data_IF_513656578853
#
_entry.id   IF_513656578853
#
_cell.length_a   1.000
_cell.length_b   1.000
_cell.length_c   1.000
_cell.angle_alpha   90.00
_cell.angle_beta   90.00
_cell.angle_gamma   90.00
#
_symmetry.space_group_name_H-M   'P 1'
#
loop_
_entity.id
_entity.type
_entity.pdbx_description
1 polymer ?
#
# COMPACT_ATOMS: atom_id res chain seq x y z
N UNK A 1 -25.31 0.58 22.41
CA UNK A 1 -23.56 -0.25 22.87
C UNK A 1 -23.34 -0.26 21.51
N UNK A 2 -22.39 -0.34 21.00
CA UNK A 2 -21.41 0.02 19.62
C UNK A 2 -21.68 -1.52 19.63
N UNK A 3 -22.17 -1.88 17.98
CA UNK A 3 -22.38 -3.09 17.93
C UNK A 3 -21.08 -3.74 17.16
N UNK A 4 -20.26 -4.00 17.76
CA UNK A 4 -18.54 -4.82 17.46
C UNK A 4 -19.17 -5.97 16.42
N UNK A 5 -19.17 -6.16 14.86
CA UNK A 5 -18.84 -6.50 13.61
C UNK A 5 -17.80 -7.32 13.42
N UNK A 6 -17.40 -8.51 12.97
CA UNK A 6 -16.25 -9.13 12.61
C UNK A 6 -16.85 -9.29 11.40
N UNK A 7 -15.60 -9.37 10.58
CA UNK A 7 -15.77 -9.67 8.95
C UNK A 7 -14.28 -9.70 8.56
N UNK A 8 -13.98 -10.61 7.92
CA UNK A 8 -13.06 -11.47 6.46
C UNK A 8 -12.73 -9.70 5.84
N UNK A 9 -11.30 -9.46 5.71
CA UNK A 9 -11.04 -8.20 5.36
C UNK A 9 -9.49 -8.66 4.86
N UNK A 10 -9.13 -7.70 3.62
CA UNK A 10 -7.61 -7.61 3.38
C UNK A 10 -7.55 -6.31 3.92
N UNK A 11 -5.82 -6.23 4.74
CA UNK A 11 -5.57 -5.75 5.47
C UNK A 11 -3.99 -5.36 4.69
N UNK A 12 -4.10 -3.52 4.59
CA UNK A 12 -2.71 -3.46 4.50
C UNK A 12 -2.10 -2.46 5.08
N UNK A 13 -1.01 -2.66 5.86
CA UNK A 13 -0.11 -1.91 6.57
C UNK A 13 1.56 -1.60 5.81
N UNK A 14 1.71 0.10 6.03
CA UNK A 14 2.41 0.54 5.40
C UNK A 14 3.31 1.51 6.17
N UNK A 15 4.60 1.74 5.62
CA UNK A 15 5.30 2.57 6.93
C UNK A 15 6.39 3.37 5.30
N UNK A 16 7.59 4.05 6.02
CA UNK A 16 8.40 4.64 5.92
C UNK A 16 9.17 4.26 6.51
N UNK A 17 10.56 3.38 5.71
CA UNK A 17 11.93 3.41 6.52
C UNK A 17 13.05 4.50 6.89
N UNK A 18 13.01 4.21 8.12
CA UNK A 18 14.12 5.58 8.75
C UNK A 18 13.15 6.87 8.64
N UNK A 19 12.19 7.14 8.97
CA UNK A 19 11.14 8.15 8.85
C UNK A 19 11.62 9.58 9.99
N UNK A 20 11.92 8.18 11.11
CA UNK A 20 12.42 9.41 12.15
C UNK A 20 13.92 10.43 11.49
N UNK A 21 14.92 9.41 10.90
CA UNK A 21 16.38 10.12 10.80
C UNK A 21 16.09 11.31 9.36
N UNK A 22 15.50 10.68 8.57
CA UNK A 22 14.41 12.03 7.44
C UNK A 22 14.27 12.98 7.83
N UNK A 23 13.37 12.56 9.04
CA UNK A 23 12.96 13.73 10.02
C UNK A 23 13.98 14.96 10.54
N UNK A 24 15.09 13.88 11.08
CA UNK A 24 16.12 14.54 11.85
C UNK A 24 17.14 15.36 10.97
N UNK A 25 17.28 15.11 9.30
CA UNK A 25 17.62 15.84 8.41
C UNK A 25 17.01 16.68 8.03
N UNK A 26 15.68 17.06 7.69
CA UNK A 26 15.14 18.02 6.93
C UNK A 26 13.71 17.81 7.65
N UNK A 27 13.26 18.44 8.41
CA UNK A 27 11.76 18.43 9.50
C UNK A 27 10.57 19.05 8.09
N UNK A 28 10.81 20.06 7.92
CA UNK A 28 10.24 20.80 6.67
C UNK A 28 9.98 20.05 5.13
N UNK A 29 10.70 19.46 4.62
CA UNK A 29 11.29 18.57 3.78
C UNK A 29 10.78 17.61 3.63
N UNK A 30 10.67 16.69 4.39
CA UNK A 30 10.57 15.32 4.73
C UNK A 30 8.95 15.39 4.96
N UNK A 31 8.74 16.38 5.50
CA UNK A 31 6.80 16.31 6.00
C UNK A 31 6.17 16.72 4.49
N UNK A 32 6.91 17.84 3.85
CA UNK A 32 6.13 17.96 2.47
C UNK A 32 6.01 16.64 1.22
N UNK A 33 7.30 16.09 1.84
CA UNK A 33 7.33 15.17 1.00
C UNK A 33 6.61 13.40 1.12
N UNK A 34 6.09 13.75 2.52
CA UNK A 34 5.36 13.22 3.02
C UNK A 34 3.48 13.08 2.79
N UNK A 35 3.36 14.30 2.47
CA UNK A 35 2.18 14.84 1.86
C UNK A 35 2.25 14.89 0.59
N UNK A 36 2.82 14.82 -0.27
CA UNK A 36 2.82 14.62 -1.69
C UNK A 36 3.19 13.17 -1.88
N UNK A 37 3.35 12.49 -1.29
CA UNK A 37 3.70 10.73 -1.38
C UNK A 37 1.70 10.31 -0.97
N UNK A 38 1.32 10.78 0.02
CA UNK A 38 0.29 10.56 0.11
C UNK A 38 -1.08 10.87 -0.80
N UNK A 39 -0.54 12.22 -0.91
CA UNK A 39 -1.81 13.03 -2.33
C UNK A 39 -1.49 12.07 -3.72
N UNK A 40 -0.42 11.28 -3.80
CA UNK A 40 -0.68 10.62 -5.18
C UNK A 40 -1.12 9.34 -4.72
N UNK A 41 -0.53 8.64 -3.81
CA UNK A 41 -1.29 7.47 -3.34
C UNK A 41 -2.90 7.20 -2.58
N UNK A 42 -3.65 7.94 -2.53
CA UNK A 42 -4.91 8.61 -1.79
C UNK A 42 -5.59 7.97 -3.39
N UNK A 43 -5.44 8.31 -4.16
CA UNK A 43 -6.70 7.84 -5.66
C UNK A 43 -6.22 6.65 -5.75
N UNK A 44 -4.72 6.05 -5.67
CA UNK A 44 -4.64 4.74 -6.34
C UNK A 44 -5.20 3.50 -5.31
N UNK A 45 -5.07 3.71 -3.92
CA UNK A 45 -5.97 3.18 -2.55
C UNK A 45 -7.26 2.67 -3.28
N UNK A 46 -7.72 4.10 -3.55
CA UNK A 46 -9.89 4.60 -3.85
C UNK A 46 -9.67 3.51 -5.27
N UNK A 47 -9.12 3.82 -6.58
CA UNK A 47 -8.97 2.86 -7.25
C UNK A 47 -9.08 1.24 -7.65
N UNK A 48 -7.73 0.74 -6.42
CA UNK A 48 -7.93 -0.37 -6.01
C UNK A 48 -9.03 -1.16 -5.01
N UNK A 49 -10.06 -0.45 -5.03
CA UNK A 49 -10.90 -0.37 -4.05
C UNK A 49 -10.82 -0.66 -2.43
N UNK A 50 -9.91 -0.02 -1.85
CA UNK A 50 -9.13 0.46 -0.60
C UNK A 50 -9.65 1.42 0.11
N UNK A 51 -9.50 1.78 1.35
CA UNK A 51 -9.91 2.55 2.54
C UNK A 51 -8.52 3.16 3.23
N UNK A 52 -8.75 4.28 3.38
CA UNK A 52 -7.66 3.94 4.56
C UNK A 52 -8.38 4.52 5.73
N UNK A 53 -7.78 3.33 6.61
CA UNK A 53 -8.31 3.84 8.33
C UNK A 53 -7.84 4.72 8.52
N UNK A 54 -6.95 4.27 9.14
CA UNK A 54 -5.58 5.18 9.95
C UNK A 54 -4.59 5.94 9.16
N UNK A 55 -3.99 6.72 9.72
CA UNK A 55 -2.44 7.10 9.50
C UNK A 55 -2.10 7.40 11.10
N UNK A 56 -0.33 6.85 11.40
CA UNK A 56 -0.05 6.83 12.33
C UNK A 56 1.73 7.38 12.08
N UNK A 57 1.44 8.50 12.11
CA UNK A 57 2.45 9.58 11.88
C UNK A 57 2.83 9.13 10.06
N UNK A 58 4.29 8.54 9.94
CA UNK A 58 4.09 7.94 8.50
C UNK A 58 3.64 7.15 8.26
N UNK A 59 3.19 6.08 8.80
CA UNK A 59 2.34 4.63 8.83
C UNK A 59 1.21 4.86 8.01
N UNK A 60 0.56 3.87 7.20
CA UNK A 60 -0.98 3.95 6.88
C UNK A 60 -1.61 2.52 7.03
N UNK A 61 -2.44 2.19 8.04
CA UNK A 61 -3.57 1.14 7.60
C UNK A 61 -4.33 1.06 6.35
N UNK A 62 -4.90 0.08 5.63
CA UNK A 62 -5.70 0.09 4.59
C UNK A 62 -6.43 -0.46 4.48
N UNK A 63 -7.28 -0.60 4.50
CA UNK A 63 -8.15 -2.08 4.50
C UNK A 63 -9.24 -2.23 3.05
N UNK A 64 -9.26 -3.66 2.54
CA UNK A 64 -9.78 -3.79 1.24
C UNK A 64 -10.70 -5.00 1.48
N UNK A 65 -11.41 -5.16 0.46
CA UNK A 65 -12.72 -5.38 -0.01
C UNK A 65 -12.04 -6.70 -0.77
N UNK A 66 -11.21 -6.88 -1.22
CA UNK A 66 -10.16 -7.73 -2.06
C UNK A 66 -8.73 -7.99 -1.96
N UNK A 67 -8.52 -9.07 -1.85
CA UNK A 67 -7.04 -9.31 -1.15
C UNK A 67 -6.24 -8.90 -2.58
N UNK A 68 -6.72 -9.58 -3.50
CA UNK A 68 -6.21 -9.17 -5.17
C UNK A 68 -6.24 -7.78 -5.13
N UNK A 69 -6.80 -7.05 -5.01
CA UNK A 69 -6.81 -5.46 -4.89
C UNK A 69 -5.83 -5.02 -4.03
N UNK A 70 -5.54 -5.33 -2.62
CA UNK A 70 -5.01 -4.54 -1.75
C UNK A 70 -3.01 -5.43 -2.26
N UNK A 71 -2.44 -6.49 -2.98
CA UNK A 71 -1.71 -6.69 -3.56
C UNK A 71 -1.69 -5.71 -4.82
N UNK A 72 -2.15 -5.62 -5.81
CA UNK A 72 -2.11 -4.55 -6.81
C UNK A 72 -1.51 -3.41 -6.49
N UNK A 73 -2.49 -3.12 -5.66
CA UNK A 73 -2.45 -1.53 -4.93
C UNK A 73 -0.64 -1.26 -4.52
N UNK A 74 -0.11 -2.60 -3.44
CA UNK A 74 0.78 -2.72 -2.80
C UNK A 74 2.07 -2.75 -4.09
N UNK A 75 1.95 -3.12 -5.16
CA UNK A 75 2.65 -3.05 -6.15
C UNK A 75 2.43 -1.71 -6.75
N UNK A 76 1.59 -1.16 -7.02
CA UNK A 76 1.78 0.21 -7.79
C UNK A 76 2.18 1.36 -7.12
N UNK A 77 1.91 1.06 -5.47
CA UNK A 77 2.42 2.00 -4.46
C UNK A 77 3.82 1.91 -4.23
N UNK A 78 4.25 0.79 -4.84
CA UNK A 78 6.21 0.45 -4.64
C UNK A 78 6.82 1.13 -5.89
N UNK A 79 5.77 0.76 -7.17
CA UNK A 79 6.35 1.37 -8.40
C UNK A 79 6.21 3.10 -8.41
N UNK A 80 5.14 3.64 -8.03
CA UNK A 80 5.62 5.08 -7.85
C UNK A 80 6.70 5.53 -6.83
N UNK A 81 6.70 5.20 -5.05
CA UNK A 81 7.37 5.24 -4.93
C UNK A 81 8.84 4.90 -5.50
N UNK A 82 9.31 4.27 -6.30
CA UNK A 82 10.60 4.21 -6.99
C UNK A 82 10.81 5.06 -7.70
N UNK A 83 9.65 5.47 -9.20
CA UNK A 83 9.64 6.94 -9.90
C UNK A 83 9.86 8.30 -8.97
N UNK A 84 9.17 8.29 -7.55
CA UNK A 84 9.68 9.44 -7.25
C UNK A 84 10.66 9.56 -6.77
N UNK A 85 11.58 8.62 -6.02
CA UNK A 85 12.87 8.26 -5.86
C UNK A 85 13.62 8.38 -6.80
N UNK A 86 13.48 8.55 -7.86
CA UNK A 86 14.51 8.27 -8.59
C UNK A 86 15.95 9.48 -9.22
N UNK A 87 14.81 10.65 -9.05
CA UNK A 87 15.66 11.67 -8.70
C UNK A 87 16.39 12.51 -7.00
N UNK A 88 15.53 11.51 -6.29
CA UNK A 88 16.14 11.73 -5.34
C UNK A 88 17.40 11.39 -4.69
N UNK A 89 18.07 12.20 -3.64
CA UNK A 89 19.65 11.40 -3.48
C UNK A 89 18.81 10.44 -2.24
N UNK A 90 19.95 9.19 -2.55
CA UNK A 90 20.18 8.08 -1.31
C UNK A 90 19.15 8.26 -0.23
N UNK A 91 20.13 9.38 0.66
CA UNK A 91 19.76 9.70 2.16
C UNK A 91 18.67 10.40 2.48
N UNK A 92 17.97 10.44 1.34
CA UNK A 92 16.51 11.40 1.48
C UNK A 92 15.72 10.88 0.83
N UNK A 93 15.62 9.23 0.13
CA UNK A 93 14.52 8.51 -0.45
C UNK A 93 13.38 8.11 0.76
N UNK A 94 12.46 7.88 0.45
CA UNK A 94 11.79 7.79 1.12
C UNK A 94 11.09 6.22 0.75
N UNK A 95 11.90 5.64 0.95
CA UNK A 95 11.61 4.04 1.06
C UNK A 95 10.00 3.58 2.09
N UNK A 96 9.29 2.45 0.95
CA UNK A 96 8.07 1.94 2.00
C UNK A 96 8.32 0.64 1.96
N UNK A 97 7.97 0.27 3.80
CA UNK A 97 7.55 -0.75 3.60
C UNK A 97 6.04 -1.68 3.68
N UNK A 98 6.01 -2.55 2.89
CA UNK A 98 4.39 -2.47 3.01
C UNK A 98 4.22 -4.49 3.59
N UNK A 99 3.28 -4.69 4.15
CA UNK A 99 2.43 -5.89 4.54
C UNK A 99 1.07 -5.95 4.01
N UNK A 100 1.16 -7.29 3.78
CA UNK A 100 -0.66 -7.68 3.42
C UNK A 100 -1.09 -9.19 3.95
N UNK A 101 -2.05 -8.54 4.69
CA UNK A 101 -3.03 -10.02 5.37
C UNK A 101 -4.25 -10.02 5.10
N UNK A 102 -4.94 -11.24 4.92
CA UNK A 102 -6.18 -11.43 4.99
C UNK A 102 -6.88 -12.50 6.10
N UNK A 103 -7.45 -11.70 6.69
CA UNK A 103 -7.92 -12.19 8.47
C UNK A 103 -8.91 -11.48 8.74
N UNK A 104 -9.60 -11.63 9.95
CA UNK A 104 -10.64 -11.46 10.64
C UNK A 104 -10.08 -9.93 11.52
N UNK A 105 -11.22 -8.99 11.18
CA UNK A 105 -11.33 -7.79 11.86
C UNK A 105 -12.20 -7.62 12.48
N UNK A 106 -12.32 -7.11 13.81
CA UNK A 106 -13.65 -6.02 14.51
C UNK A 106 -13.75 -4.84 14.16
N UNK A 107 -14.56 -4.72 13.35
CA UNK A 107 -15.03 -3.23 13.13
C UNK A 107 -15.70 -2.34 14.82
N UNK A 108 -14.86 -1.02 14.87
CA UNK A 108 -15.17 -0.04 15.49
C UNK A 108 -15.33 1.62 15.26
N UNK A 109 -16.83 1.40 14.85
CA UNK A 109 -16.96 2.57 13.74
C UNK A 109 -16.19 2.94 12.73
N UNK A 110 -15.27 3.84 12.57
CA UNK A 110 -14.59 3.79 11.23
C UNK A 110 -13.18 2.97 11.33
N UNK A 111 -12.94 2.52 12.22
CA UNK A 111 -11.79 1.96 12.76
C UNK A 111 -11.87 0.05 12.39
N UNK A 112 -10.62 -0.70 12.40
CA UNK A 112 -10.64 -1.90 12.32
C UNK A 112 -9.37 -2.16 13.37
N UNK A 113 -9.72 -3.60 14.08
CA UNK A 113 -8.65 -4.01 14.86
C UNK A 113 -8.67 -5.47 14.86
N UNK A 114 -8.37 -5.80 15.81
CA UNK A 114 -7.60 -7.71 15.68
C UNK A 114 -6.63 -7.81 15.62
N UNK A 115 -6.29 -9.41 15.31
CA UNK A 115 -5.23 -9.85 15.14
C UNK A 115 -5.12 -9.75 13.58
N UNK A 116 -5.74 -9.39 12.75
CA UNK A 116 -5.51 -9.52 11.49
C UNK A 116 -4.62 -7.90 10.82
N UNK A 117 -5.00 -6.93 12.08
CA UNK A 117 -4.39 -5.84 11.97
C UNK A 117 -2.49 -6.08 12.73
N UNK A 118 -2.65 -6.91 13.37
CA UNK A 118 -1.25 -7.09 13.62
C UNK A 118 -0.42 -8.11 13.28
N UNK A 119 -1.06 -9.23 12.45
CA UNK A 119 0.12 -9.47 11.28
C UNK A 119 0.27 -8.95 10.40
N UNK A 120 -0.57 -7.90 9.89
CA UNK A 120 -0.50 -6.64 8.70
C UNK A 120 0.70 -5.95 8.75
N UNK A 121 0.72 -5.05 10.14
CA UNK A 121 1.92 -4.20 10.67
C UNK A 121 3.03 -5.28 11.01
N UNK A 122 3.15 -6.63 11.67
CA UNK A 122 4.19 -7.70 11.51
C UNK A 122 5.02 -7.83 10.39
N UNK A 123 4.22 -7.54 8.89
CA UNK A 123 4.53 -8.80 7.88
C UNK A 123 5.23 -6.92 7.36
N UNK A 124 4.68 -5.77 7.46
CA UNK A 124 5.24 -4.67 7.47
C UNK A 124 6.77 -4.77 7.52
N UNK A 125 6.34 -5.14 9.21
CA UNK A 125 8.06 -4.67 10.13
C UNK A 125 8.95 -5.71 9.65
N UNK A 126 8.93 -6.72 8.87
CA UNK A 126 9.67 -7.53 8.37
C UNK A 126 10.16 -7.45 6.60
N UNK A 127 9.15 -6.33 6.34
CA UNK A 127 9.39 -6.56 4.96
C UNK A 127 11.11 -5.31 4.76
N UNK A 128 11.90 -5.83 3.51
CA UNK A 128 12.83 -5.27 3.28
C UNK A 128 12.10 -3.53 2.52
N UNK A 129 13.02 -2.96 3.18
CA UNK A 129 13.21 -1.33 2.05
C UNK A 129 12.33 -1.97 0.47
N UNK A 130 11.48 -0.90 0.30
CA UNK A 130 10.74 -0.74 -0.99
C UNK A 130 10.62 -2.49 -1.45
N UNK A 131 10.27 -3.17 -0.15
CA UNK A 131 9.76 -4.51 -0.05
C UNK A 131 8.39 -4.61 -0.13
N UNK A 132 7.27 -5.56 -0.15
CA UNK A 132 6.02 -5.90 0.25
C UNK A 132 6.39 -7.67 0.60
N UNK A 133 5.76 -7.45 1.73
CA UNK A 133 5.50 -9.01 2.88
C UNK A 133 3.55 -9.36 3.02
N UNK A 134 3.22 -10.19 2.42
CA UNK A 134 2.43 -11.02 1.92
C UNK A 134 2.27 -12.28 3.00
N UNK A 135 1.13 -12.81 3.76
CA UNK A 135 0.84 -14.17 5.03
C UNK A 135 0.27 -15.16 3.44
N UNK A 136 0.38 -16.06 4.22
CA UNK A 136 0.19 -17.15 3.29
C UNK A 136 -1.23 -17.43 3.02
N UNK A 137 -1.97 -16.79 3.91
CA UNK A 137 -3.78 -16.94 3.66
C UNK A 137 -4.02 -15.80 2.47
N UNK A 138 -3.22 -14.86 2.48
CA UNK A 138 -3.13 -13.42 0.86
C UNK A 138 -2.79 -14.47 -0.32
N UNK A 139 -1.30 -14.85 -0.06
CA UNK A 139 -0.86 -15.70 -0.92
C UNK A 139 -2.02 -16.60 -1.77
N UNK A 140 -2.52 -17.49 -1.01
CA UNK A 140 -3.40 -18.71 -1.28
C UNK A 140 -4.41 -18.21 -2.42
N UNK A 141 -4.78 -16.60 -2.05
CA UNK A 141 -5.83 -15.81 -2.63
C UNK A 141 -5.44 -15.61 -3.75
N UNK A 142 -4.00 -14.78 -4.35
CA UNK A 142 -3.80 -13.93 -5.39
C UNK A 142 -2.78 -14.58 -6.13
N UNK A 143 -2.02 -15.97 -5.87
CA UNK A 143 -1.44 -16.91 -6.69
C UNK A 143 -2.53 -16.82 -8.19
N UNK A 144 -1.89 -16.63 -9.30
CA UNK A 144 -1.98 -16.64 -10.12
C UNK A 144 -3.32 -15.74 -10.74
N UNK A 145 -3.90 -14.95 -10.07
CA UNK A 145 -4.92 -13.55 -10.59
C UNK A 145 -3.99 -12.23 -10.13
N UNK A 146 -2.60 -12.06 -9.87
CA UNK A 146 -1.93 -11.20 -9.99
C UNK A 146 -0.61 -11.65 -11.26
N UNK A 147 -0.10 -10.59 -11.32
CA UNK A 147 1.01 -10.68 -12.29
C UNK A 147 2.20 -10.18 -11.70
N UNK A 148 2.75 -11.32 -10.92
CA UNK A 148 3.68 -10.84 -9.95
C UNK A 148 4.40 -11.82 -9.76
N UNK A 149 5.77 -12.03 -9.30
CA UNK A 149 6.60 -13.29 -8.60
C UNK A 149 6.22 -13.50 -7.24
N UNK A 150 6.07 -14.87 -6.36
CA UNK A 150 6.36 -14.60 -5.22
C UNK A 150 7.77 -15.47 -4.64
N UNK A 151 8.78 -14.98 -3.74
CA UNK A 151 9.12 -15.96 -3.10
C UNK A 151 8.66 -16.57 -1.86
N UNK A 152 8.93 -17.36 -1.24
CA UNK A 152 8.82 -18.13 -0.79
C UNK A 152 9.86 -17.67 1.01
N UNK A 153 9.53 -17.22 2.21
CA UNK A 153 10.39 -16.77 3.19
C UNK A 153 10.19 -18.15 4.69
N UNK A 154 9.30 -19.18 3.96
CA UNK A 154 9.24 -19.79 5.45
C UNK A 154 8.36 -19.79 6.42
N UNK A 155 8.67 -20.25 7.36
CA UNK A 155 7.57 -19.92 8.43
C UNK A 155 8.75 -18.92 9.29
N UNK A 156 7.87 -17.50 9.92
CA UNK A 156 7.94 -16.31 10.40
C UNK A 156 7.32 -16.60 11.75
N UNK A 157 8.70 -16.14 12.76
CA UNK A 157 7.98 -16.01 14.44
C UNK A 157 7.73 -14.38 14.41
N UNK A 158 6.69 -14.00 13.97
CA UNK A 158 5.83 -12.66 14.63
C UNK A 158 6.19 -12.16 15.82
N UNK A 159 6.45 -11.03 16.32
CA UNK A 159 6.57 -10.52 17.79
C UNK A 159 4.82 -10.51 18.12
N UNK A 160 4.87 -11.04 19.02
CA UNK A 160 3.09 -11.24 20.01
C UNK A 160 2.15 -11.89 18.72
N UNK A 161 2.65 -12.72 18.03
CA UNK A 161 1.75 -13.68 16.98
C UNK A 161 1.99 -15.26 18.09
N UNK A 162 0.84 -15.26 18.41
CA UNK A 162 1.10 -16.72 18.80
C UNK A 162 1.32 -18.42 18.17
N UNK A 163 1.12 -18.14 16.68
CA UNK A 163 2.08 -19.24 16.14
C UNK A 163 2.89 -18.72 14.75
N UNK A 164 3.83 -19.39 14.32
CA UNK A 164 4.70 -18.81 13.37
C UNK A 164 3.64 -18.71 12.14
N UNK A 165 4.16 -18.07 11.23
CA UNK A 165 3.51 -17.38 9.63
C UNK A 165 4.42 -17.78 8.77
N UNK A 166 3.71 -18.41 7.65
CA UNK A 166 4.25 -18.71 6.51
C UNK A 166 4.19 -17.63 5.56
N UNK A 167 5.52 -16.56 5.23
CA UNK A 167 5.48 -15.71 4.46
C UNK A 167 6.12 -15.48 2.98
N UNK A 168 5.58 -14.67 2.49
CA UNK A 168 5.93 -14.44 1.19
C UNK A 168 6.16 -13.24 0.92
N UNK A 169 7.44 -13.22 0.01
CA UNK A 169 8.06 -11.63 -0.86
C UNK A 169 7.24 -11.51 -1.93
N UNK A 170 6.77 -10.86 -2.53
CA UNK A 170 6.13 -9.98 -3.68
C UNK A 170 7.24 -10.09 -4.02
N UNK A 171 8.18 -10.17 -5.39
CA UNK A 171 8.87 -9.91 -6.62
C UNK A 171 8.58 -8.69 -7.28
N UNK A 172 8.94 -7.86 -6.98
CA UNK A 172 8.99 -6.48 -7.73
C UNK A 172 9.93 -6.75 -9.25
N UNK A 173 9.47 -6.66 -10.13
CA UNK A 173 10.42 -7.15 -11.35
C UNK A 173 10.86 -5.63 -11.59
N UNK A 174 12.17 -5.73 -11.44
CA UNK A 174 12.98 -5.00 -12.17
C UNK A 174 13.19 -4.73 -13.55
N UNK A 175 12.51 -3.63 -13.96
CA UNK A 175 12.73 -3.16 -15.37
C UNK A 175 11.42 -4.08 -16.42
N UNK A 176 10.25 -4.64 -16.21
CA UNK A 176 9.56 -5.09 -16.76
C UNK A 176 8.53 -3.44 -17.38
N UNK A 177 8.33 -3.16 -19.02
CA UNK A 177 7.48 -2.68 -18.98
C UNK A 177 5.92 -2.09 -18.07
N UNK A 178 5.92 -1.04 -18.15
CA UNK A 178 4.61 0.15 -17.77
C UNK A 178 3.97 -0.61 -18.83
N UNK A 179 3.01 -1.46 -18.31
CA UNK A 179 1.88 -1.25 -19.24
C UNK A 179 1.00 0.41 -18.87
N UNK A 180 1.15 0.81 -19.67
CA UNK A 180 0.68 2.65 -19.36
C UNK A 180 -0.90 2.52 -18.86
N UNK A 181 -0.59 2.74 -17.94
CA UNK A 181 -2.19 2.86 -17.39
C UNK A 181 -2.79 4.07 -18.27
N UNK A 182 -3.30 4.35 -19.41
CA UNK A 182 -3.81 5.67 -19.81
C UNK A 182 -4.87 6.03 -19.30
N UNK A 183 -4.55 7.46 -18.76
CA UNK A 183 -5.65 8.24 -17.96
C UNK A 183 -6.61 7.79 -18.88
N UNK A 184 -8.33 8.11 -18.09
CA UNK A 184 -9.21 8.35 -18.70
C UNK A 184 -8.95 9.55 -19.48
N UNK A 185 -9.29 9.15 -20.62
CA UNK A 185 -9.55 11.14 -21.34
C UNK A 185 -10.76 11.48 -20.93
N UNK A 186 -10.15 12.97 -20.05
CA UNK A 186 -10.75 14.08 -20.61
C UNK A 186 -11.76 14.81 -21.51
N UNK A 187 -12.91 14.04 -21.65
CA UNK A 187 -13.56 15.36 -22.78
C UNK A 187 -13.52 16.62 -22.55
N UNK A 188 -12.20 16.93 -22.89
CA UNK A 188 -12.54 18.89 -23.23
C UNK A 188 -13.37 18.66 -24.25
N UNK A 189 -14.92 19.39 -23.56
CA UNK A 189 -15.76 19.74 -24.74
C UNK A 189 -15.44 21.13 -25.02
N UNK A 190 -14.67 21.32 -26.09
CA UNK A 190 -14.82 22.47 -27.23
C UNK A 190 -16.45 22.50 -27.88
N UNK A 191 -16.59 23.55 -27.20
CA UNK A 191 -17.86 24.24 -27.59
C UNK A 191 -17.39 25.14 -28.14
N UNK A 192 -17.15 25.27 -29.93
CA UNK A 192 -17.41 26.09 -30.87
C UNK A 192 -18.45 27.13 -30.77
N UNK A 193 -18.08 28.59 -30.29
CA UNK A 193 -19.17 29.59 -30.87
C UNK A 193 -18.95 29.72 -32.61
N UNK A 194 -19.60 29.68 -32.99
CA UNK A 194 -19.56 30.25 -34.50
C UNK A 194 -19.90 31.68 -34.37
N UNK A 195 -19.36 32.40 -34.91
CA UNK A 195 -19.32 33.67 -35.43
C UNK A 195 -19.89 33.99 -36.60
N UNK A 196 -21.06 33.88 -36.81
CA UNK A 196 -21.77 34.54 -37.78
C UNK A 196 -21.56 35.76 -37.89
N UNK A 197 -21.12 36.06 -39.45
CA UNK A 197 -20.74 37.65 -40.16
C UNK A 197 -22.38 37.28 -41.22
N UNK A 198 -22.66 38.85 -40.78
CA UNK A 198 -23.35 39.37 -41.88
C UNK A 198 -23.66 40.89 -41.81
#
# INVERSE_FOLDING_TARGET
MASTTRRLAAILAADIVGYSRLMGLDEAGTAQALRDHRAAVDPLITQHGGRVVKTTGDGLLIEFGSVVGAVECAVVLQRLAAERNAAVAGDRRMEWRIGVHLGDVLIEGDDILGDGVNIAARLEGIAEPNGICISEDAFRQVRGKVEVEFADLGEQSLKNIARPLRVYRVELAGGAKLLAVTPPAVLLGVTSLGAGVA
#
